data_IF_985583389114
#
_entry.id   IF_985583389114
#
_cell.length_a   1.000
_cell.length_b   1.000
_cell.length_c   1.000
_cell.angle_alpha   90.00
_cell.angle_beta   90.00
_cell.angle_gamma   90.00
#
_symmetry.space_group_name_H-M   'P 1'
#
loop_
_entity.id
_entity.type
_entity.pdbx_description
1 polymer ?
#
# COMPACT_ATOMS: atom_id res chain seq x y z
N UNK A 1 -1.83 -19.24 -11.83
CA UNK A 1 -3.03 -18.77 -11.49
C UNK A 1 -2.57 -18.79 -9.46
N UNK A 2 -2.15 -17.24 -9.42
CA UNK A 2 -2.03 -16.51 -7.64
C UNK A 2 -3.56 -17.01 -7.16
N UNK A 3 -3.15 -17.67 -6.00
CA UNK A 3 -4.39 -17.91 -5.11
C UNK A 3 -5.01 -16.18 -4.87
N UNK A 4 -6.10 -16.00 -3.83
CA UNK A 4 -6.46 -15.11 -3.25
C UNK A 4 -5.76 -15.05 -1.87
N UNK A 5 -5.76 -13.81 -1.60
CA UNK A 5 -5.33 -13.46 -0.42
C UNK A 5 -5.91 -14.05 0.99
N UNK A 6 -5.06 -15.26 1.45
CA UNK A 6 -5.94 -15.55 3.01
C UNK A 6 -5.46 -14.81 3.79
N UNK A 7 -5.76 -13.48 4.15
CA UNK A 7 -5.82 -12.91 5.77
C UNK A 7 -6.07 -13.68 6.37
N UNK A 8 -6.93 -14.16 6.89
CA UNK A 8 -8.12 -15.05 7.72
C UNK A 8 -6.87 -15.72 8.40
N UNK A 9 -6.25 -16.65 7.98
CA UNK A 9 -5.40 -17.49 8.89
C UNK A 9 -4.11 -17.01 9.16
N UNK A 10 -3.62 -15.75 8.66
CA UNK A 10 -3.08 -14.86 8.96
C UNK A 10 -2.70 -14.01 10.39
N UNK A 11 -3.75 -13.37 10.41
CA UNK A 11 -4.28 -12.40 11.18
C UNK A 11 -4.75 -13.58 12.69
N UNK A 12 -5.50 -14.66 12.26
CA UNK A 12 -5.57 -15.42 13.48
C UNK A 12 -4.50 -15.82 14.55
N UNK A 13 -3.35 -17.04 13.61
CA UNK A 13 -2.33 -17.20 14.01
C UNK A 13 -1.43 -15.47 14.61
N UNK A 14 -1.94 -14.49 14.14
CA UNK A 14 -1.19 -13.13 14.62
C UNK A 14 -1.86 -12.85 15.57
N UNK A 15 -3.23 -13.08 15.76
CA UNK A 15 -4.17 -12.76 17.71
C UNK A 15 -3.28 -13.92 18.45
N UNK A 16 -3.31 -14.93 18.17
CA UNK A 16 -2.86 -16.28 18.68
C UNK A 16 -1.45 -15.87 19.19
N UNK A 17 -0.67 -15.30 18.93
CA UNK A 17 0.98 -15.06 18.98
C UNK A 17 1.56 -16.07 18.18
N UNK A 18 1.48 -17.05 17.67
CA UNK A 18 2.02 -17.99 16.65
C UNK A 18 2.61 -17.28 15.71
N UNK A 19 1.99 -15.78 15.20
CA UNK A 19 3.16 -15.01 13.97
C UNK A 19 3.92 -14.27 14.57
N UNK A 20 4.62 -14.29 15.51
CA UNK A 20 5.05 -13.01 16.29
C UNK A 20 5.95 -11.90 15.50
N UNK A 21 6.17 -12.35 14.15
CA UNK A 21 6.53 -11.02 13.10
C UNK A 21 5.23 -10.35 12.77
N UNK A 22 4.06 -10.75 12.89
CA UNK A 22 2.57 -10.17 12.21
C UNK A 22 1.89 -9.36 13.50
N UNK A 23 1.89 -8.06 13.28
CA UNK A 23 1.44 -7.58 14.75
C UNK A 23 -0.52 -6.61 14.17
N UNK A 24 -1.26 -7.35 14.59
CA UNK A 24 -2.34 -6.83 14.46
C UNK A 24 -2.88 -5.67 15.16
N UNK A 25 -3.97 -4.76 14.87
CA UNK A 25 -4.39 -4.05 16.04
C UNK A 25 -3.33 -3.07 16.26
N UNK A 26 -2.24 -2.66 15.49
CA UNK A 26 -1.04 -1.76 15.97
C UNK A 26 -1.49 -0.32 15.76
N UNK A 27 -0.46 0.30 16.15
CA UNK A 27 -0.59 2.25 15.45
C UNK A 27 0.47 2.54 14.98
N UNK A 28 0.54 3.77 15.13
CA UNK A 28 1.80 4.82 14.44
C UNK A 28 2.55 5.26 15.44
N UNK A 29 2.03 5.23 16.78
CA UNK A 29 2.79 5.23 18.06
C UNK A 29 3.44 4.03 17.93
N UNK A 30 2.97 2.67 17.67
CA UNK A 30 3.69 1.73 17.96
C UNK A 30 4.96 1.26 17.32
N UNK A 31 4.61 1.68 16.14
CA UNK A 31 5.59 1.65 14.59
C UNK A 31 6.60 2.84 15.48
N UNK A 32 6.64 3.49 15.89
CA UNK A 32 7.35 4.85 16.12
C UNK A 32 8.39 4.67 16.90
N UNK A 33 8.08 4.19 18.72
CA UNK A 33 8.72 3.44 19.19
C UNK A 33 9.60 2.31 18.81
N UNK A 34 9.69 1.82 17.43
CA UNK A 34 10.08 0.77 17.28
C UNK A 34 10.98 1.41 16.36
N UNK A 35 10.80 2.67 15.28
CA UNK A 35 11.48 2.79 14.16
C UNK A 35 11.94 4.40 14.08
N UNK A 36 11.35 5.04 15.16
CA UNK A 36 11.53 6.50 15.03
C UNK A 36 13.33 6.71 15.23
N UNK A 37 14.14 7.49 14.13
CA UNK A 37 15.43 7.80 14.20
C UNK A 37 16.09 6.53 13.36
N UNK A 38 15.06 5.30 13.09
CA UNK A 38 15.74 4.14 12.37
C UNK A 38 15.54 3.90 10.80
N UNK A 39 15.83 2.77 10.36
CA UNK A 39 15.73 2.60 9.13
C UNK A 39 14.11 2.83 8.48
N UNK A 40 13.47 3.15 7.22
CA UNK A 40 12.57 3.17 6.74
C UNK A 40 11.58 2.54 7.01
N UNK A 41 10.33 2.68 7.25
CA UNK A 41 9.00 1.46 6.81
C UNK A 41 9.22 1.43 5.63
N UNK A 42 8.17 0.53 4.98
CA UNK A 42 7.55 0.33 3.71
C UNK A 42 5.91 0.21 4.49
N UNK A 43 5.34 1.43 3.39
CA UNK A 43 3.78 1.81 3.90
C UNK A 43 3.16 1.03 2.24
N UNK A 44 2.23 -0.20 2.83
CA UNK A 44 1.46 -0.67 2.26
C UNK A 44 0.33 -0.44 2.31
N UNK A 45 -0.06 0.21 0.89
CA UNK A 45 -1.67 0.68 0.99
C UNK A 45 -2.34 -0.11 -0.15
N UNK A 46 -3.63 -0.04 0.04
CA UNK A 46 -4.55 -0.71 -1.21
C UNK A 46 -4.22 0.03 -2.03
N UNK A 47 -4.40 -0.42 -3.38
CA UNK A 47 -5.01 0.30 -4.86
C UNK A 47 -5.23 -0.29 -6.05
N UNK A 48 -4.58 -1.27 -6.43
CA UNK A 48 -5.76 -2.26 -7.67
C UNK A 48 -7.26 -2.57 -7.59
N UNK A 49 -7.61 -2.80 -6.95
CA UNK A 49 -8.95 -2.37 -6.64
C UNK A 49 -9.67 -1.06 -5.84
N UNK A 50 -9.02 -0.40 -5.54
CA UNK A 50 -9.83 0.82 -5.50
C UNK A 50 -10.02 2.00 -6.27
N UNK A 51 -8.97 1.90 -7.48
CA UNK A 51 -8.93 2.77 -8.41
C UNK A 51 -9.78 2.47 -9.50
N UNK A 52 -10.62 1.23 -9.71
CA UNK A 52 -11.44 0.63 -10.41
C UNK A 52 -12.94 1.27 -9.96
N UNK A 53 -13.62 1.55 -11.29
CA UNK A 53 -14.86 2.22 -11.19
C UNK A 53 -15.87 0.90 -11.61
N UNK A 54 -17.21 1.16 -11.70
CA UNK A 54 -18.17 -0.09 -11.67
C UNK A 54 -17.95 -0.66 -12.93
N UNK A 55 -17.53 0.01 -13.89
CA UNK A 55 -17.00 -1.06 -15.20
C UNK A 55 -15.89 -1.34 -15.09
N UNK A 56 -15.01 -1.48 -13.79
CA UNK A 56 -13.70 -2.31 -13.55
C UNK A 56 -12.45 -1.50 -14.74
N UNK A 57 -13.31 -0.06 -15.14
CA UNK A 57 -12.07 0.99 -15.84
C UNK A 57 -11.19 1.52 -14.55
N UNK A 58 -9.87 1.98 -15.06
CA UNK A 58 -9.46 2.86 -13.92
C UNK A 58 -9.77 4.24 -13.68
N UNK A 59 -9.79 4.52 -12.80
CA UNK A 59 -10.46 6.06 -12.72
C UNK A 59 -9.54 6.88 -11.74
N UNK A 60 -8.98 7.71 -12.27
CA UNK A 60 -8.58 9.29 -12.56
C UNK A 60 -8.44 9.99 -10.73
N UNK A 61 -9.73 10.30 -10.76
CA UNK A 61 -10.17 10.43 -8.88
C UNK A 61 -9.98 9.58 -8.15
N UNK A 62 -10.63 8.43 -8.31
CA UNK A 62 -9.96 7.28 -7.57
C UNK A 62 -8.46 7.07 -6.81
N UNK A 63 -7.98 7.52 -8.12
CA UNK A 63 -6.16 7.37 -8.14
C UNK A 63 -5.94 8.47 -6.98
N UNK A 64 -6.20 9.71 -7.46
CA UNK A 64 -6.12 10.64 -6.19
C UNK A 64 -6.44 10.73 -5.26
N UNK A 65 -7.69 9.72 -5.09
CA UNK A 65 -7.61 9.48 -3.75
C UNK A 65 -6.75 8.67 -2.57
N UNK A 66 -6.62 7.35 -3.51
CA UNK A 66 -5.83 6.84 -3.08
C UNK A 66 -4.61 7.05 -2.61
N UNK A 67 -3.90 8.16 -3.86
CA UNK A 67 -2.76 9.20 -3.46
C UNK A 67 -2.60 9.81 -1.93
N UNK A 68 -3.93 10.53 -2.05
CA UNK A 68 -3.76 11.58 -0.95
C UNK A 68 -4.15 10.29 0.61
N UNK A 69 -4.57 8.86 0.33
CA UNK A 69 -5.27 8.58 1.49
C UNK A 69 -3.28 7.81 1.66
N UNK A 70 -2.63 7.61 0.90
CA UNK A 70 -1.64 6.63 1.20
C UNK A 70 -0.41 7.87 1.91
N UNK A 71 -0.73 8.97 1.32
CA UNK A 71 0.14 10.36 1.68
C UNK A 71 0.02 10.71 3.12
N UNK A 72 -1.13 10.63 3.76
CA UNK A 72 -1.85 11.01 4.85
C UNK A 72 -1.08 10.27 5.70
N UNK A 73 -1.27 8.45 5.36
CA UNK A 73 -0.76 7.79 6.26
C UNK A 73 0.73 8.10 6.79
N UNK A 74 1.42 8.28 5.22
CA UNK A 74 2.88 8.71 6.20
C UNK A 74 3.23 10.14 6.55
N UNK A 75 2.41 11.05 6.41
CA UNK A 75 2.24 11.96 7.14
C UNK A 75 2.38 12.02 8.72
N UNK A 76 1.39 10.84 8.76
CA UNK A 76 1.07 10.00 10.83
C UNK A 76 2.48 9.73 11.02
N UNK A 77 3.07 8.91 10.47
CA UNK A 77 3.96 8.31 10.84
C UNK A 77 5.33 9.05 10.54
N UNK A 78 5.64 10.49 9.97
CA UNK A 78 6.35 11.35 9.58
C UNK A 78 6.01 12.36 11.05
N UNK A 79 5.19 12.66 11.39
CA UNK A 79 4.44 13.55 12.78
C UNK A 79 4.95 12.91 13.83
N UNK A 80 5.14 11.96 14.01
CA UNK A 80 6.37 10.56 14.69
C UNK A 80 7.74 10.24 14.65
N UNK A 81 8.68 10.97 13.94
CA UNK A 81 9.87 10.75 13.46
C UNK A 81 9.96 9.52 12.58
N UNK A 82 8.82 8.98 11.97
CA UNK A 82 9.66 7.41 11.29
C UNK A 82 9.07 8.13 9.61
N UNK A 83 10.50 7.36 9.26
CA UNK A 83 10.44 7.68 7.81
C UNK A 83 9.90 7.04 7.07
N UNK A 84 8.92 6.82 6.04
CA UNK A 84 8.45 5.74 5.32
C UNK A 84 8.31 5.77 3.94
N UNK A 85 8.77 5.33 3.51
CA UNK A 85 8.08 4.96 1.79
C UNK A 85 6.79 5.13 1.56
N UNK A 86 6.48 5.50 0.50
CA UNK A 86 4.75 5.27 0.37
C UNK A 86 4.80 5.05 -1.30
N UNK A 87 5.01 4.16 -1.45
CA UNK A 87 5.02 3.15 -2.86
C UNK A 87 3.66 4.34 -3.71
N UNK A 88 2.45 3.81 -3.39
CA UNK A 88 1.05 4.59 -3.81
C UNK A 88 1.35 5.68 -4.04
N UNK A 89 1.49 6.23 -3.23
CA UNK A 89 1.79 8.00 -3.13
C UNK A 89 2.57 8.49 -3.94
N UNK A 90 4.02 8.25 -4.09
CA UNK A 90 5.02 7.92 -5.34
C UNK A 90 4.61 7.71 -6.34
N UNK A 91 4.04 6.50 -6.83
CA UNK A 91 3.93 5.64 -8.37
C UNK A 91 2.29 6.75 -8.63
N UNK A 92 1.54 6.58 -7.93
CA UNK A 92 0.12 7.98 -8.58
C UNK A 92 0.73 9.37 -9.02
N UNK A 93 2.11 9.94 -8.62
CA UNK A 93 2.27 10.75 -9.17
C UNK A 93 3.00 10.80 -10.52
N UNK A 94 4.03 9.79 -10.34
CA UNK A 94 4.35 9.31 -11.56
C UNK A 94 3.35 9.45 -12.89
N UNK A 95 2.50 8.39 -12.37
CA UNK A 95 1.34 7.84 -13.69
C UNK A 95 0.46 9.02 -13.86
N UNK A 96 0.51 9.80 -12.93
CA UNK A 96 -0.53 11.10 -13.58
C UNK A 96 0.61 12.69 -14.23
N UNK A 97 1.66 12.72 -13.87
CA UNK A 97 2.33 13.43 -14.72
C UNK A 97 2.80 13.35 -15.81
N UNK A 98 2.63 11.71 -16.32
CA UNK A 98 2.94 11.34 -17.37
C UNK A 98 1.59 11.07 -18.26
N UNK A 99 0.22 11.11 -17.79
CA UNK A 99 -0.61 11.15 -18.27
C UNK A 99 -1.15 12.27 -18.64
N UNK A 100 -2.19 12.33 -19.36
CA UNK A 100 -2.62 14.06 -19.97
C UNK A 100 -4.52 13.73 -19.99
N UNK A 101 -4.99 14.85 -19.90
CA UNK A 101 -6.67 14.91 -20.77
C UNK A 101 -6.87 15.65 -21.88
N UNK A 102 -7.58 14.41 -22.56
CA UNK A 102 -8.02 14.79 -23.88
C UNK A 102 -9.59 15.14 -23.76
N UNK A 103 -10.17 16.77 -25.06
CA UNK A 103 -11.61 16.65 -24.96
C UNK A 103 -11.45 15.72 -26.11
N UNK A 104 -13.01 15.51 -26.42
CA UNK A 104 -14.18 14.86 -27.67
C UNK A 104 -14.44 16.59 -28.35
N UNK A 105 -14.92 16.13 -29.57
CA UNK A 105 -15.77 16.94 -30.21
C UNK A 105 -16.91 17.28 -29.33
N UNK A 106 -17.48 16.21 -28.79
CA UNK A 106 -18.93 16.47 -27.95
C UNK A 106 -18.31 17.14 -26.66
N UNK A 107 -17.63 17.53 -26.27
CA UNK A 107 -17.66 18.54 -24.60
C UNK A 107 -16.70 17.26 -23.81
N UNK A 108 -17.00 16.07 -24.31
CA UNK A 108 -16.46 14.69 -23.30
C UNK A 108 -14.76 15.05 -23.02
N UNK A 109 -14.50 15.08 -21.71
CA UNK A 109 -13.10 14.98 -21.23
C UNK A 109 -12.22 13.63 -20.73
N UNK A 110 -11.56 13.35 -21.51
CA UNK A 110 -10.85 11.80 -21.34
C UNK A 110 -9.43 12.05 -20.74
N UNK A 111 -9.44 11.08 -19.51
CA UNK A 111 -7.80 10.77 -19.17
C UNK A 111 -6.88 9.79 -19.91
N UNK A 112 -6.07 9.76 -20.62
CA UNK A 112 -5.39 9.08 -21.22
C UNK A 112 -3.75 8.58 -20.21
N UNK A 113 -3.53 7.53 -19.70
CA UNK A 113 -2.22 6.92 -19.08
C UNK A 113 -1.27 6.86 -20.05
N UNK A 114 0.13 7.50 -19.76
CA UNK A 114 1.36 7.50 -19.76
C UNK A 114 2.13 5.89 -19.48
N UNK A 115 1.50 5.83 -18.11
CA UNK A 115 2.44 4.59 -17.61
C UNK A 115 0.67 4.15 -17.29
N UNK A 116 0.83 2.39 -17.16
CA UNK A 116 -0.08 1.74 -16.79
C UNK A 116 0.12 1.68 -15.29
N UNK A 117 -0.74 2.43 -14.71
CA UNK A 117 -0.87 2.04 -13.63
C UNK A 117 -1.65 0.80 -12.73
N UNK A 118 -1.80 -0.31 -13.44
CA UNK A 118 -2.30 -1.71 -13.29
C UNK A 118 -1.23 -2.21 -13.76
N UNK A 119 0.02 -1.80 -13.90
CA UNK A 119 0.76 -3.28 -14.64
C UNK A 119 1.23 -3.83 -13.47
N UNK A 120 0.79 -4.61 -12.26
CA UNK A 120 1.61 -5.06 -11.41
C UNK A 120 2.82 -5.31 -11.35
N UNK A 121 3.44 -6.27 -12.25
CA UNK A 121 4.79 -6.91 -11.95
C UNK A 121 5.72 -5.48 -12.10
N UNK A 122 5.50 -4.67 -13.26
CA UNK A 122 6.43 -3.45 -13.28
C UNK A 122 6.41 -2.83 -12.14
N UNK A 123 5.36 -2.62 -11.20
CA UNK A 123 5.40 -1.83 -10.16
C UNK A 123 5.70 -2.60 -9.30
N UNK A 124 5.65 -4.01 -8.90
CA UNK A 124 6.26 -4.66 -7.85
C UNK A 124 7.86 -4.92 -8.27
N UNK A 125 8.54 -5.20 -9.66
CA UNK A 125 9.58 -5.01 -9.59
C UNK A 125 10.16 -3.36 -8.80
N UNK A 126 9.81 -2.26 -9.64
CA UNK A 126 10.37 -0.93 -8.68
C UNK A 126 10.12 -1.03 -7.34
N UNK A 127 9.49 -1.66 -6.69
CA UNK A 127 9.19 -1.32 -5.38
C UNK A 127 9.84 -2.28 -4.56
N UNK A 128 10.48 -3.60 -5.09
CA UNK A 128 11.35 -4.69 -4.79
C UNK A 128 12.77 -3.94 -4.15
N UNK A 129 13.34 -2.82 -4.83
CA UNK A 129 14.79 -2.10 -4.07
C UNK A 129 14.33 -1.72 -2.65
N UNK A 130 13.07 -1.24 -2.83
CA UNK A 130 12.73 -0.22 -0.97
C UNK A 130 12.08 -1.33 -0.34
N UNK A 131 11.74 -2.55 -0.74
CA UNK A 131 10.96 -3.56 0.52
C UNK A 131 12.46 -4.18 0.94
N UNK A 132 13.55 -4.38 0.56
CA UNK A 132 14.71 -4.73 0.09
C UNK A 132 15.31 -3.85 1.17
N UNK A 133 15.10 -2.03 1.62
CA UNK A 133 15.84 -1.24 2.33
C UNK A 133 15.34 -1.10 3.58
N UNK A 134 13.58 -1.39 3.87
CA UNK A 134 13.00 -0.81 4.49
C UNK A 134 12.97 -1.50 5.83
N UNK A 135 12.74 -1.27 6.85
CA UNK A 135 12.76 -2.26 8.41
C UNK A 135 12.00 -2.95 8.57
N UNK A 136 11.16 -2.46 8.30
CA UNK A 136 9.42 -3.16 8.71
C UNK A 136 8.52 -3.31 7.35
N UNK A 137 7.33 -3.87 7.33
CA UNK A 137 6.02 -3.45 6.58
C UNK A 137 4.94 -2.64 7.36
N UNK A 138 4.43 -1.91 6.91
CA UNK A 138 3.57 -1.28 8.00
C UNK A 138 2.49 -0.93 6.75
N UNK A 139 0.64 -1.65 7.39
CA UNK A 139 -0.66 -1.45 6.34
C UNK A 139 -0.94 -1.10 7.64
N UNK A 140 -1.44 0.55 6.72
CA UNK A 140 -2.86 1.19 8.03
C UNK A 140 -4.10 0.76 7.76
N UNK A 141 -4.85 0.93 8.37
CA UNK A 141 -6.30 0.28 8.08
C UNK A 141 -6.78 1.19 7.42
N UNK A 142 -6.68 0.99 6.12
CA UNK A 142 -7.41 1.71 4.47
C UNK A 142 -8.14 0.86 4.32
N UNK A 143 -9.82 1.23 3.93
CA UNK A 143 -10.81 0.25 3.03
C UNK A 143 -9.72 -0.83 1.94
N UNK A 144 -9.76 -1.79 2.14
CA UNK A 144 -9.75 -2.76 0.70
C UNK A 144 -8.30 -3.60 1.25
N UNK A 145 -7.64 -3.12 2.72
CA UNK A 145 -6.04 -3.81 2.73
C UNK A 145 -6.09 -5.21 2.47
N UNK A 146 -7.23 -5.50 3.26
CA UNK A 146 -7.41 -6.80 3.62
C UNK A 146 -7.74 -7.56 2.21
N UNK A 147 -8.07 -7.43 1.56
CA UNK A 147 -8.54 -7.90 -0.10
C UNK A 147 -7.28 -7.47 -1.39
N UNK A 148 -6.37 -6.32 -0.38
CA UNK A 148 -5.37 -6.32 -1.64
C UNK A 148 -4.17 -7.42 -1.85
N UNK A 149 -3.64 -7.86 -3.15
CA UNK A 149 -2.88 -8.92 -3.35
C UNK A 149 -1.61 -8.84 -3.27
N UNK A 150 -1.40 -7.25 -3.76
CA UNK A 150 -0.06 -6.52 -3.37
C UNK A 150 0.61 -6.09 -2.00
N UNK A 151 -0.19 -5.72 -0.96
CA UNK A 151 -0.50 -5.91 0.28
C UNK A 151 0.14 -7.60 1.20
N UNK A 152 -0.53 -8.45 0.23
CA UNK A 152 -0.44 -9.60 0.73
C UNK A 152 1.00 -10.14 0.23
N UNK A 153 1.38 -9.75 -0.79
CA UNK A 153 2.58 -10.11 -1.20
C UNK A 153 3.84 -9.52 -0.53
N UNK A 154 3.63 -8.37 -0.52
CA UNK A 154 4.78 -7.37 0.52
C UNK A 154 5.07 -8.16 2.01
N UNK A 155 3.50 -8.56 2.84
CA UNK A 155 3.49 -9.04 4.34
C UNK A 155 4.07 -10.81 3.93
N UNK A 156 3.79 -11.45 2.80
CA UNK A 156 4.79 -12.53 2.63
C UNK A 156 6.44 -12.65 2.97
N UNK A 157 6.46 -11.59 1.67
CA UNK A 157 7.34 -11.02 1.95
C UNK A 157 8.36 -10.85 3.05
N UNK A 158 8.19 -10.03 3.70
CA UNK A 158 8.54 -9.43 5.45
C UNK A 158 8.20 -10.55 5.95
N UNK A 159 7.34 -11.87 6.03
CA UNK A 159 7.63 -12.81 6.94
C UNK A 159 8.46 -13.64 6.78
N UNK A 160 8.85 -14.25 5.19
CA UNK A 160 10.27 -14.85 4.84
C UNK A 160 11.58 -14.21 4.98
N UNK A 161 11.21 -12.67 5.00
CA UNK A 161 12.73 -11.96 5.34
C UNK A 161 12.87 -11.56 6.53
N UNK A 162 12.46 -12.17 7.48
CA UNK A 162 12.26 -12.00 9.07
C UNK A 162 11.67 -10.68 9.00
N UNK A 163 11.47 -9.40 8.60
CA UNK A 163 10.78 -8.50 9.14
C UNK A 163 9.67 -8.56 10.22
N UNK A 164 9.08 -7.57 10.52
CA UNK A 164 8.23 -7.46 11.15
C UNK A 164 7.16 -6.34 10.46
N UNK A 165 5.87 -7.00 10.60
CA UNK A 165 4.94 -5.97 10.26
C UNK A 165 3.95 -5.62 10.73
N UNK A 166 3.65 -4.30 10.82
CA UNK A 166 2.58 -3.75 11.73
C UNK A 166 1.29 -3.75 10.96
N UNK A 167 -0.01 -4.61 11.65
CA UNK A 167 -0.92 -3.96 10.16
C UNK A 167 -1.78 -3.04 11.57
N UNK A 168 -2.46 -1.66 11.39
CA UNK A 168 -3.20 -1.44 12.05
C UNK A 168 -4.78 -1.85 12.27
N UNK A 169 -5.24 -2.72 11.39
CA UNK A 169 -6.40 -3.40 11.54
C UNK A 169 -6.60 -4.80 11.99
N UNK A 170 -7.57 -5.33 11.91
CA UNK A 170 -7.47 -6.28 12.32
C UNK A 170 -7.41 -7.00 14.01
N UNK A 171 -7.86 -5.89 15.02
CA UNK A 171 -7.48 -6.00 16.52
C UNK A 171 -8.36 -6.19 17.27
N UNK A 172 -9.83 -6.68 16.44
CA UNK A 172 -11.03 -7.17 17.19
C UNK A 172 -11.40 -8.53 17.05
#
# INVERSE_FOLDING_TARGET
MTREPAWGPILSAAVAGDLPLVRVGQTAATVAAAFSGRQPVYLATPYSRVVLDEAGQWDYMRSVHAMMAAGHAAGDLMALGVSAFAPIAQSCVMVHARGHFSGSAKGCVAWSNGLDPLAADLWAAWCQPFLNACGAVVVPDLPGWDQSRGIWGEVQFAVRHNLPVFVYGGGA
#
